data_IF_118067255559
#
_entry.id   IF_118067255559
#
_cell.length_a   1.000
_cell.length_b   1.000
_cell.length_c   1.000
_cell.angle_alpha   90.00
_cell.angle_beta   90.00
_cell.angle_gamma   90.00
#
_symmetry.space_group_name_H-M   'P 1'
#
loop_
_entity.id
_entity.type
_entity.pdbx_description
1 polymer ?
#
# COMPACT_ATOMS: atom_id res chain seq x y z
N UNK A 1 29.19 -3.27 -9.19
CA UNK A 1 28.07 -2.94 -8.29
C UNK A 1 27.31 -3.75 -7.78
N UNK A 2 28.04 -4.60 -7.13
CA UNK A 2 27.75 -5.47 -6.98
C UNK A 2 26.72 -5.33 -5.04
N UNK A 3 26.82 -4.61 -4.85
CA UNK A 3 26.69 -4.46 -2.99
C UNK A 3 25.69 -3.28 -3.58
N UNK A 4 25.25 -2.76 -4.06
CA UNK A 4 24.57 -1.72 -4.79
C UNK A 4 22.74 -2.69 -5.14
N UNK A 5 23.48 -3.19 -6.14
CA UNK A 5 22.33 -4.39 -6.78
C UNK A 5 21.99 -5.19 -5.76
N UNK A 6 22.52 -5.92 -4.93
CA UNK A 6 22.11 -6.61 -3.68
C UNK A 6 21.04 -5.91 -2.86
N UNK A 7 21.21 -4.52 -1.89
CA UNK A 7 20.82 -3.66 -1.46
C UNK A 7 19.79 -3.20 -2.07
N UNK A 8 19.61 -2.96 -3.60
CA UNK A 8 18.06 -2.55 -4.13
C UNK A 8 17.40 -3.82 -4.21
N UNK A 9 17.27 -4.78 -4.79
CA UNK A 9 16.92 -6.29 -4.59
C UNK A 9 15.97 -6.68 -3.10
N UNK A 10 16.79 -6.56 -2.46
CA UNK A 10 16.47 -6.81 -0.44
C UNK A 10 15.67 -5.86 -0.27
N UNK A 11 15.87 -4.57 -0.98
CA UNK A 11 14.73 -3.04 -0.49
C UNK A 11 13.72 -3.55 -1.36
N UNK A 12 13.32 -3.73 -2.77
CA UNK A 12 12.31 -4.15 -3.33
C UNK A 12 11.96 -5.10 -2.49
N UNK A 13 12.36 -6.59 -2.45
CA UNK A 13 11.90 -7.67 -1.90
C UNK A 13 10.81 -7.41 -0.50
N UNK A 14 11.52 -6.48 0.39
CA UNK A 14 11.08 -5.91 1.78
C UNK A 14 9.92 -5.18 1.60
N UNK A 15 9.86 -4.41 0.43
CA UNK A 15 9.28 -3.05 0.20
C UNK A 15 7.60 -3.70 -0.75
N UNK A 16 7.82 -5.07 -1.07
CA UNK A 16 7.02 -5.46 -1.62
C UNK A 16 5.99 -6.55 -0.89
N UNK A 17 6.75 -7.18 0.00
CA UNK A 17 5.97 -7.71 1.22
C UNK A 17 5.55 -6.75 2.29
N UNK A 18 5.76 -5.88 2.27
CA UNK A 18 5.40 -4.74 3.23
C UNK A 18 4.18 -4.20 2.62
N UNK A 19 3.93 -3.76 1.48
CA UNK A 19 2.58 -3.40 0.45
C UNK A 19 1.43 -4.28 0.39
N UNK A 20 2.11 -5.77 0.27
CA UNK A 20 0.74 -6.80 0.28
C UNK A 20 0.28 -6.55 1.64
N UNK A 21 0.84 -7.01 3.02
CA UNK A 21 0.56 -6.47 4.37
C UNK A 21 -0.65 -5.07 4.44
N UNK A 22 -0.13 -3.89 4.27
CA UNK A 22 -0.61 -2.89 4.38
C UNK A 22 -1.51 -2.53 3.61
N UNK A 23 -2.00 -3.24 2.04
CA UNK A 23 -3.14 -3.40 1.39
C UNK A 23 -4.25 -4.23 1.89
N UNK A 24 -3.67 -5.71 2.55
CA UNK A 24 -4.55 -6.26 3.25
C UNK A 24 -5.16 -6.32 4.47
N UNK A 25 -4.72 -4.98 5.05
CA UNK A 25 -4.93 -4.68 6.27
C UNK A 25 -6.25 -3.23 5.40
N UNK A 26 -6.14 -2.85 4.68
CA UNK A 26 -7.21 -2.39 4.41
C UNK A 26 -8.89 -3.11 4.42
N UNK A 27 -9.59 -2.65 5.15
CA UNK A 27 -11.12 -2.90 5.48
C UNK A 27 -11.78 -3.11 3.66
N UNK A 28 -12.29 -4.34 3.65
CA UNK A 28 -12.81 -4.56 2.33
C UNK A 28 -13.73 -3.98 2.54
N UNK A 29 -14.23 -2.69 1.73
CA UNK A 29 -15.42 -1.86 1.29
C UNK A 29 -16.17 -2.65 1.21
N UNK A 30 -17.34 -3.52 2.12
CA UNK A 30 -18.24 -4.13 1.49
C UNK A 30 -19.70 -3.71 2.04
N UNK A 31 -20.13 -2.62 1.66
CA UNK A 31 -21.35 -2.23 1.82
C UNK A 31 -22.36 -3.33 1.63
N UNK A 32 -22.66 -4.00 2.66
CA UNK A 32 -24.07 -4.67 2.55
C UNK A 32 -24.85 -4.44 1.94
N UNK A 33 -26.10 -5.36 1.35
CA UNK A 33 -27.23 -4.79 0.99
C UNK A 33 -28.08 -4.00 1.28
N UNK A 34 -27.79 -3.25 3.07
CA UNK A 34 -28.55 -2.42 3.63
C UNK A 34 -28.01 -1.28 3.13
N UNK A 35 -27.02 -1.13 3.00
CA UNK A 35 -26.66 0.53 1.91
C UNK A 35 -26.74 0.76 0.73
N UNK A 36 -27.29 0.00 0.06
CA UNK A 36 -28.25 -0.48 -1.20
C UNK A 36 -29.86 -0.57 -1.31
N UNK A 37 -29.94 -0.63 -0.26
CA UNK A 37 -31.67 -0.93 -0.01
C UNK A 37 -32.08 0.78 1.05
N UNK A 38 -31.51 1.75 1.03
CA UNK A 38 -31.49 3.20 1.90
C UNK A 38 -31.63 2.89 3.42
N UNK A 39 -30.55 1.75 4.10
CA UNK A 39 -30.33 1.58 5.62
C UNK A 39 -29.86 3.58 5.99
N UNK A 40 -30.79 3.86 6.73
CA UNK A 40 -30.70 4.94 7.63
C UNK A 40 -29.29 5.62 8.07
N UNK A 41 -30.15 7.18 8.26
CA UNK A 41 -29.49 7.97 9.52
C UNK A 41 -28.01 7.91 10.52
N UNK A 42 -28.21 6.53 10.47
CA UNK A 42 -27.48 6.28 11.81
C UNK A 42 -26.28 5.12 11.85
N UNK A 43 -25.83 4.77 10.27
CA UNK A 43 -24.43 4.27 9.93
C UNK A 43 -23.26 4.73 9.95
N UNK A 44 -22.98 6.14 10.37
CA UNK A 44 -21.95 7.18 10.52
C UNK A 44 -21.38 6.31 11.57
N UNK A 45 -21.93 5.59 12.63
CA UNK A 45 -20.83 5.23 13.80
C UNK A 45 -20.27 4.53 13.40
N UNK A 46 -18.81 4.74 13.49
CA UNK A 46 -17.65 3.96 14.03
C UNK A 46 -16.89 3.00 12.87
N UNK A 47 -16.52 3.40 11.56
CA UNK A 47 -15.91 3.10 11.25
C UNK A 47 -14.55 4.24 11.14
N UNK A 48 -13.39 3.52 12.13
CA UNK A 48 -12.15 4.38 12.21
C UNK A 48 -11.95 5.17 11.13
N UNK A 49 -12.32 6.20 10.15
CA UNK A 49 -11.85 6.94 9.40
C UNK A 49 -10.53 7.90 10.00
N UNK A 50 -10.16 8.18 10.45
CA UNK A 50 -9.05 8.20 11.12
C UNK A 50 -8.10 7.39 10.86
N UNK A 51 -8.01 6.32 11.25
CA UNK A 51 -7.18 4.87 10.86
C UNK A 51 -7.18 4.36 9.73
N UNK A 52 -8.40 4.53 8.81
CA UNK A 52 -8.48 4.32 7.23
C UNK A 52 -7.40 5.13 6.93
N UNK A 53 -7.90 6.64 7.03
CA UNK A 53 -6.73 7.38 6.55
C UNK A 53 -5.76 8.10 6.42
N UNK A 54 -5.19 7.39 7.83
CA UNK A 54 -3.66 7.36 7.83
C UNK A 54 -2.96 5.82 7.28
N UNK A 55 -3.48 4.70 7.67
CA UNK A 55 -3.29 3.67 7.13
C UNK A 55 -2.74 3.36 4.99
N UNK A 56 -3.91 4.21 4.63
CA UNK A 56 -3.57 4.63 3.43
C UNK A 56 -2.38 5.76 3.04
N UNK A 57 -2.85 6.67 3.76
CA UNK A 57 -1.50 7.72 3.70
C UNK A 57 0.08 6.83 3.75
N UNK A 58 0.24 5.85 4.54
CA UNK A 58 1.56 4.84 4.78
C UNK A 58 1.44 3.92 3.54
N UNK A 59 0.44 3.60 3.01
CA UNK A 59 0.38 2.71 1.76
C UNK A 59 1.01 3.07 0.71
N UNK A 60 0.50 4.72 0.20
CA UNK A 60 0.65 5.54 -0.59
C UNK A 60 2.52 6.12 -0.32
N UNK A 61 2.71 5.92 0.39
CA UNK A 61 4.37 6.56 0.62
C UNK A 61 5.14 5.24 0.71
N UNK A 62 4.78 3.93 0.87
CA UNK A 62 5.53 3.05 0.83
C UNK A 62 5.47 2.32 -0.82
N UNK A 63 4.24 3.00 -1.30
CA UNK A 63 4.17 2.13 -2.57
C UNK A 63 4.97 3.57 -3.94
N UNK A 64 5.40 4.67 -3.61
CA UNK A 64 6.03 5.62 -3.90
C UNK A 64 7.44 5.23 -3.99
N UNK A 65 8.18 4.63 -2.77
CA UNK A 65 9.65 3.66 -2.83
C UNK A 65 9.27 2.90 -3.12
N UNK A 66 8.60 1.53 -3.65
CA UNK A 66 8.46 0.74 -4.00
C UNK A 66 9.03 0.79 -5.57
N UNK A 67 8.36 1.84 -6.02
CA UNK A 67 8.38 2.31 -7.43
C UNK A 67 9.35 2.98 -7.39
N UNK A 68 10.02 3.61 -7.27
CA UNK A 68 11.24 4.29 -7.43
C UNK A 68 12.42 3.11 -7.15
N UNK A 69 12.51 2.08 -6.44
CA UNK A 69 13.34 1.21 -5.92
C UNK A 69 13.90 0.19 -7.53
N UNK A 70 12.64 0.15 -8.48
CA UNK A 70 12.17 -0.56 -9.41
C UNK A 70 12.63 0.21 -10.61
N UNK A 71 12.52 1.75 -10.38
CA UNK A 71 13.14 2.22 -11.20
C UNK A 71 15.04 2.75 -11.24
N UNK A 72 15.03 2.59 -9.63
CA UNK A 72 16.47 2.87 -9.76
C UNK A 72 17.17 1.25 -10.23
N UNK A 73 16.69 0.03 -9.86
CA UNK A 73 17.39 -1.25 -10.20
C UNK A 73 17.23 -1.65 -11.83
N UNK A 74 16.25 -0.74 -12.70
CA UNK A 74 16.01 -0.62 -14.03
C UNK A 74 17.14 -0.05 -14.74
N UNK A 75 17.04 1.54 -14.30
CA UNK A 75 18.61 2.23 -14.82
C UNK A 75 19.68 1.32 -14.32
N UNK A 76 19.93 0.93 -13.03
CA UNK A 76 21.75 0.38 -12.48
C UNK A 76 21.33 -0.86 -13.34
N UNK A 77 20.30 -1.60 -13.91
CA UNK A 77 21.05 -2.59 -14.88
C UNK A 77 20.76 -1.78 -16.53
N UNK A 78 20.11 -1.26 -16.51
CA UNK A 78 20.39 -0.89 -17.95
C UNK A 78 21.96 -0.27 -18.71
N UNK A 79 22.14 0.43 -17.23
CA UNK A 79 23.69 1.71 -17.47
C UNK A 79 25.09 1.31 -16.51
N UNK A 80 25.09 0.89 -15.80
CA UNK A 80 25.88 0.53 -14.76
C UNK A 80 26.09 -1.43 -15.14
#
# INVERSE_FOLDING_TARGET
>A
MDILRIILQVLLVASSFFLILTILLHKGKGGGLSDVFGGGVSSVASSSGVAERNLNRITVSVAVVWVATIVGLGLLTRYA
#
